data_IF_394438980706
#
_entry.id   IF_394438980706
#
_cell.length_a   1.000
_cell.length_b   1.000
_cell.length_c   1.000
_cell.angle_alpha   90.00
_cell.angle_beta   90.00
_cell.angle_gamma   90.00
#
_symmetry.space_group_name_H-M   'P 1'
#
loop_
_entity.id
_entity.type
_entity.pdbx_description
1 polymer ?
#
# COMPACT_ATOMS: atom_id res chain seq x y z
N UNK A 1 -6.97 -38.18 -37.80
CA UNK A 1 -6.22 -37.92 -36.38
C UNK A 1 -6.35 -36.46 -36.40
N UNK A 2 -7.19 -35.79 -35.30
CA UNK A 2 -6.79 -34.55 -34.89
C UNK A 2 -5.66 -33.71 -34.09
N UNK A 3 -5.31 -33.02 -34.63
CA UNK A 3 -3.67 -32.30 -33.71
C UNK A 3 -4.45 -30.95 -33.36
N UNK A 4 -4.89 -31.18 -31.57
CA UNK A 4 -5.73 -30.08 -31.48
C UNK A 4 -4.21 -29.00 -30.66
N UNK A 5 -3.87 -28.42 -31.19
CA UNK A 5 -3.33 -27.23 -30.94
C UNK A 5 -4.10 -26.20 -29.57
N UNK A 6 -3.45 -26.27 -28.49
CA UNK A 6 -4.02 -25.71 -27.50
C UNK A 6 -4.00 -24.25 -27.88
N UNK A 7 -5.50 -23.54 -27.41
CA UNK A 7 -5.48 -22.84 -27.98
C UNK A 7 -4.93 -21.68 -26.67
N UNK A 8 -4.23 -20.08 -27.06
CA UNK A 8 -3.28 -18.98 -25.71
C UNK A 8 -4.61 -18.56 -25.82
N UNK A 9 -5.58 -19.21 -24.54
CA UNK A 9 -6.19 -18.55 -23.16
C UNK A 9 -5.26 -17.90 -22.77
N UNK A 10 -5.04 -16.20 -23.09
CA UNK A 10 -4.25 -15.82 -21.68
C UNK A 10 -5.15 -15.55 -20.42
N UNK A 11 -3.79 -16.68 -19.88
CA UNK A 11 -4.00 -16.99 -18.50
C UNK A 11 -3.34 -15.38 -17.47
N UNK A 12 -4.53 -14.58 -17.90
CA UNK A 12 -4.42 -13.81 -16.47
C UNK A 12 -4.87 -14.24 -15.20
N UNK A 13 -3.75 -14.72 -14.66
CA UNK A 13 -3.79 -15.19 -13.51
C UNK A 13 -4.54 -14.29 -12.68
N UNK A 14 -5.51 -15.54 -11.66
CA UNK A 14 -6.61 -14.64 -10.44
C UNK A 14 -6.13 -13.63 -9.84
N UNK A 15 -4.49 -13.75 -9.70
CA UNK A 15 -4.04 -12.75 -8.97
C UNK A 15 -3.93 -11.37 -9.65
N UNK A 16 -3.03 -11.17 -10.88
CA UNK A 16 -3.69 -10.05 -11.69
C UNK A 16 -4.84 -9.46 -11.94
N UNK A 17 -5.88 -10.01 -12.09
CA UNK A 17 -7.57 -9.89 -11.82
C UNK A 17 -7.69 -8.69 -9.97
N UNK A 18 -7.49 -9.41 -9.56
CA UNK A 18 -7.75 -8.79 -8.38
C UNK A 18 -6.94 -7.49 -8.11
N UNK A 19 -5.32 -7.50 -8.51
CA UNK A 19 -4.39 -6.35 -9.03
C UNK A 19 -5.19 -4.95 -9.31
N UNK A 20 -5.80 -5.21 -10.76
CA UNK A 20 -6.61 -4.87 -11.90
C UNK A 20 -7.58 -4.25 -10.87
N UNK A 21 -8.10 -4.85 -10.37
CA UNK A 21 -10.02 -4.39 -9.83
C UNK A 21 -9.54 -3.42 -8.47
N UNK A 22 -7.98 -4.12 -7.51
CA UNK A 22 -8.01 -2.89 -6.52
C UNK A 22 -6.98 -1.62 -6.88
N UNK A 23 -6.54 -1.51 -8.23
CA UNK A 23 -5.74 -0.20 -8.93
C UNK A 23 -7.58 0.53 -9.77
N UNK A 24 -7.84 -0.10 -10.54
CA UNK A 24 -9.63 0.37 -10.81
C UNK A 24 -10.26 0.94 -9.40
N UNK A 25 -10.52 0.20 -8.22
CA UNK A 25 -11.00 1.25 -7.18
C UNK A 25 -10.44 2.48 -7.00
N UNK A 26 -9.31 2.50 -7.16
CA UNK A 26 -8.64 3.88 -6.79
C UNK A 26 -8.96 5.19 -7.64
N UNK A 27 -9.47 4.39 -8.68
CA UNK A 27 -9.73 5.57 -10.11
C UNK A 27 -11.29 6.52 -10.06
N UNK A 28 -12.29 5.29 -8.93
CA UNK A 28 -13.28 6.20 -8.88
C UNK A 28 -13.82 6.95 -7.85
N UNK A 29 -13.22 7.30 -6.77
CA UNK A 29 -12.86 8.56 -6.13
C UNK A 29 -12.94 9.87 -6.51
N UNK A 30 -13.60 10.82 -6.47
CA UNK A 30 -13.40 12.70 -7.22
C UNK A 30 -12.80 13.41 -6.39
N UNK A 31 -12.34 12.43 -5.33
CA UNK A 31 -11.18 13.27 -4.43
C UNK A 31 -9.90 13.35 -3.89
N UNK A 32 -8.66 14.18 -4.75
CA UNK A 32 -7.63 14.40 -4.41
C UNK A 32 -7.01 14.39 -2.78
N UNK A 33 -6.50 12.90 -2.45
CA UNK A 33 -6.31 12.86 -0.54
C UNK A 33 -5.74 13.82 -0.54
N UNK A 34 -5.07 14.33 -1.26
CA UNK A 34 -3.65 15.34 -1.15
C UNK A 34 -3.59 16.80 -1.35
N UNK A 35 -5.09 17.45 -0.96
CA UNK A 35 -5.59 18.50 -1.16
C UNK A 35 -5.21 19.30 0.36
N UNK A 36 -4.12 19.59 0.38
CA UNK A 36 -3.33 20.36 1.44
C UNK A 36 -4.08 22.17 1.64
N UNK A 37 -5.16 22.44 2.87
CA UNK A 37 -6.06 23.62 3.05
C UNK A 37 -4.92 24.22 4.15
N UNK A 38 -3.93 25.15 3.84
CA UNK A 38 -3.31 25.27 5.35
C UNK A 38 -4.05 25.89 6.39
N UNK A 39 -5.00 26.27 6.40
CA UNK A 39 -6.23 26.12 7.95
C UNK A 39 -6.13 25.07 8.66
N UNK A 40 -5.86 23.61 7.78
CA UNK A 40 -6.05 22.15 8.77
C UNK A 40 -4.74 21.54 8.51
N UNK A 41 -3.68 22.11 8.86
CA UNK A 41 -2.26 21.07 9.32
C UNK A 41 -2.02 20.11 9.76
N UNK A 42 -2.74 20.49 11.05
CA UNK A 42 -3.40 19.06 12.09
C UNK A 42 -4.29 18.24 11.53
N UNK A 43 -5.48 18.69 10.93
CA UNK A 43 -6.08 17.79 10.82
C UNK A 43 -5.42 16.69 9.40
N UNK A 44 -4.77 17.57 8.49
CA UNK A 44 -3.89 16.56 7.48
C UNK A 44 -2.75 15.47 8.35
N UNK A 45 -2.54 16.10 9.17
CA UNK A 45 -1.39 15.13 10.27
C UNK A 45 -2.16 13.73 11.19
N UNK A 46 -3.44 14.00 11.72
CA UNK A 46 -4.44 13.17 11.81
C UNK A 46 -4.57 12.10 10.42
N UNK A 47 -4.78 12.68 9.59
CA UNK A 47 -5.75 11.84 8.53
C UNK A 47 -3.94 10.86 7.88
N UNK A 48 -3.36 11.62 7.37
CA UNK A 48 -2.00 10.97 7.42
C UNK A 48 -1.38 9.76 8.26
N UNK A 49 -1.39 10.34 9.93
CA UNK A 49 -1.10 9.13 10.81
C UNK A 49 -2.23 7.99 10.82
N UNK A 50 -2.91 8.38 10.60
CA UNK A 50 -3.72 7.24 10.76
C UNK A 50 -3.79 6.42 9.44
N UNK A 51 -3.68 6.89 8.73
CA UNK A 51 -3.35 6.08 7.01
C UNK A 51 -1.99 5.61 7.24
N UNK A 52 -0.94 5.67 7.59
CA UNK A 52 0.49 5.21 7.79
C UNK A 52 0.16 3.96 8.71
N UNK A 53 -0.93 4.27 10.45
CA UNK A 53 -1.38 3.41 10.93
C UNK A 53 -1.89 1.79 10.60
N UNK A 54 -3.13 2.37 9.88
CA UNK A 54 -3.84 0.95 9.50
C UNK A 54 -3.51 0.49 8.41
N UNK A 55 -2.46 1.10 7.50
CA UNK A 55 -1.35 0.53 6.49
C UNK A 55 -0.20 -0.93 7.46
N UNK A 56 0.61 0.27 8.47
CA UNK A 56 1.17 -0.71 8.97
C UNK A 56 0.98 -1.74 9.75
N UNK A 57 -0.72 -1.79 10.39
CA UNK A 57 -1.11 -2.91 10.70
C UNK A 57 -1.91 -3.75 9.78
N UNK A 58 -2.40 -3.64 8.76
CA UNK A 58 -2.92 -4.41 7.80
C UNK A 58 -1.61 -5.36 7.26
N UNK A 59 -0.44 -4.84 7.23
CA UNK A 59 0.88 -4.97 6.69
C UNK A 59 1.21 -6.46 7.94
N UNK A 60 1.44 -5.96 8.57
CA UNK A 60 1.73 -6.36 10.16
C UNK A 60 1.23 -7.77 9.94
N UNK A 61 -0.71 -7.82 9.87
CA UNK A 61 -1.62 -8.62 9.76
C UNK A 61 -1.23 -9.70 9.11
N UNK A 62 -1.03 -9.26 7.81
CA UNK A 62 -0.95 -10.13 6.83
C UNK A 62 0.27 -11.06 6.15
N UNK A 63 1.88 -10.25 7.57
CA UNK A 63 2.55 -10.61 7.66
C UNK A 63 3.05 -12.06 8.48
N UNK A 64 2.37 -11.97 9.96
CA UNK A 64 1.78 -12.97 10.76
C UNK A 64 1.94 -14.25 10.47
N UNK A 65 1.49 -13.89 9.10
CA UNK A 65 0.90 -15.65 8.71
C UNK A 65 2.17 -16.05 7.80
N UNK A 66 3.81 -15.55 7.66
CA UNK A 66 4.62 -15.35 7.65
C UNK A 66 5.92 -16.17 8.29
N UNK A 67 5.34 -15.73 9.92
CA UNK A 67 6.26 -15.87 11.41
C UNK A 67 6.61 -14.96 11.36
N UNK A 68 5.96 -13.57 10.70
CA UNK A 68 6.97 -12.07 10.96
C UNK A 68 6.85 -11.79 12.38
N UNK A 69 7.60 -11.06 13.18
CA UNK A 69 7.08 -10.24 14.06
C UNK A 69 6.58 -9.33 14.16
N UNK A 70 5.07 -9.43 14.55
CA UNK A 70 4.05 -8.58 13.70
C UNK A 70 4.40 -6.72 14.33
N UNK A 71 4.69 -6.93 15.59
CA UNK A 71 4.97 -5.35 16.53
C UNK A 71 6.28 -5.02 16.26
N UNK A 72 7.38 -5.57 15.45
CA UNK A 72 8.40 -5.47 15.27
C UNK A 72 8.45 -4.44 13.91
N UNK A 73 7.83 -5.52 12.75
CA UNK A 73 7.32 -5.06 11.67
C UNK A 73 6.64 -3.87 11.27
N UNK A 74 5.56 -3.61 11.88
CA UNK A 74 4.53 -2.75 11.93
C UNK A 74 5.27 -1.59 12.56
N UNK A 75 5.92 -1.46 13.98
CA UNK A 75 6.67 -0.09 14.24
C UNK A 75 7.85 0.50 13.43
N UNK A 76 8.73 -0.52 12.47
CA UNK A 76 9.44 -0.38 11.60
C UNK A 76 9.19 0.33 10.41
N UNK A 77 8.17 -0.05 9.53
CA UNK A 77 7.56 -0.26 8.72
C UNK A 77 6.76 1.04 8.87
N UNK A 78 5.62 1.27 9.92
CA UNK A 78 5.57 2.56 10.20
C UNK A 78 6.41 3.96 9.96
N UNK A 79 7.39 4.09 10.09
CA UNK A 79 8.81 5.02 10.47
C UNK A 79 8.79 4.88 8.97
N UNK A 80 9.02 4.09 8.03
CA UNK A 80 10.19 3.91 6.95
C UNK A 80 8.92 4.07 5.99
N UNK A 81 7.49 4.10 6.06
CA UNK A 81 6.37 4.53 5.22
C UNK A 81 6.19 6.11 5.27
N UNK A 82 6.46 6.38 6.70
CA UNK A 82 6.15 8.03 6.81
C UNK A 82 7.20 8.65 6.47
N UNK A 83 8.80 8.00 6.49
CA UNK A 83 9.50 8.35 5.35
C UNK A 83 9.50 8.61 4.02
N UNK A 84 9.18 7.42 3.39
CA UNK A 84 8.53 7.87 2.07
C UNK A 84 7.69 8.67 1.76
N UNK A 85 6.67 8.78 2.47
CA UNK A 85 6.01 9.37 2.45
C UNK A 85 6.26 11.01 1.80
N UNK A 86 7.19 11.45 3.10
CA UNK A 86 7.61 13.05 2.99
C UNK A 86 8.69 13.33 2.18
N UNK A 87 9.25 12.70 2.00
CA UNK A 87 10.61 12.27 1.14
C UNK A 87 10.64 12.00 -0.49
N UNK A 88 9.14 11.36 -0.63
CA UNK A 88 9.44 11.07 -2.15
C UNK A 88 7.94 10.86 -2.38
N UNK A 89 6.73 10.48 -2.14
CA UNK A 89 5.85 10.68 -2.89
C UNK A 89 4.96 11.98 -2.93
N UNK A 90 4.93 12.51 -1.61
CA UNK A 90 4.59 14.15 -1.46
C UNK A 90 4.82 14.88 -2.14
N UNK A 91 6.55 15.36 -2.18
CA UNK A 91 7.41 15.95 -3.29
C UNK A 91 7.05 15.31 -5.09
N UNK A 92 6.42 14.19 -5.13
CA UNK A 92 6.28 13.60 -6.54
C UNK A 92 4.41 13.95 -6.79
N UNK A 93 3.57 14.03 -5.87
CA UNK A 93 2.44 14.45 -6.45
C UNK A 93 2.34 15.88 -6.31
N UNK A 94 2.84 16.94 -5.67
CA UNK A 94 3.29 18.35 -5.54
C UNK A 94 4.10 18.77 -6.93
N UNK A 95 4.94 18.33 -7.78
CA UNK A 95 5.19 18.97 -9.07
C UNK A 95 4.17 18.21 -9.85
N UNK A 96 3.53 17.44 -9.55
CA UNK A 96 2.30 16.89 -11.05
C UNK A 96 2.91 15.96 -12.07
N UNK A 97 4.61 15.89 -11.86
CA UNK A 97 5.36 15.78 -13.11
C UNK A 97 5.06 13.86 -13.35
N UNK A 98 4.60 13.33 -12.10
CA UNK A 98 4.11 12.01 -12.51
C UNK A 98 2.62 12.07 -11.71
N UNK A 99 1.81 11.08 -13.15
CA UNK A 99 0.40 10.60 -12.77
C UNK A 99 0.02 9.87 -11.38
N UNK A 100 -0.66 10.48 -10.49
CA UNK A 100 -1.16 9.97 -9.50
C UNK A 100 -0.73 8.31 -9.32
N UNK A 101 -1.61 7.67 -10.19
CA UNK A 101 -1.88 5.96 -10.27
C UNK A 101 -0.44 4.99 -10.76
N UNK A 102 0.97 5.88 -11.31
CA UNK A 102 2.04 5.64 -11.59
C UNK A 102 3.18 5.99 -10.34
N UNK A 103 2.71 6.96 -9.60
CA UNK A 103 3.18 7.39 -8.10
C UNK A 103 3.09 6.24 -7.11
N UNK A 104 1.16 6.09 -7.00
CA UNK A 104 0.94 4.77 -6.07
C UNK A 104 1.80 3.18 -6.33
N UNK A 105 1.78 3.04 -7.81
CA UNK A 105 1.91 2.14 -8.29
C UNK A 105 3.87 1.87 -7.98
N UNK A 106 4.45 2.89 -7.85
CA UNK A 106 5.88 2.82 -7.56
C UNK A 106 6.02 2.47 -5.92
N UNK A 107 5.83 2.95 -5.06
CA UNK A 107 5.16 3.39 -3.67
C UNK A 107 4.98 1.75 -3.11
N UNK A 108 3.57 1.10 -4.21
CA UNK A 108 3.66 -0.21 -3.72
C UNK A 108 4.81 -1.37 -4.14
N UNK A 109 5.86 -0.78 -5.22
CA UNK A 109 6.76 -1.50 -5.27
C UNK A 109 8.27 -1.54 -4.11
N UNK A 110 8.33 -0.02 -4.15
CA UNK A 110 9.10 0.37 -3.22
C UNK A 110 9.06 -0.57 -1.51
N UNK A 111 7.49 -0.72 -1.18
CA UNK A 111 7.41 -0.87 -0.19
C UNK A 111 7.04 -2.73 -0.17
N UNK A 112 7.18 -3.31 -1.01
CA UNK A 112 7.15 -4.69 -1.13
C UNK A 112 8.80 -4.89 -1.27
N UNK A 113 9.61 -4.06 -1.76
CA UNK A 113 11.07 -4.29 -1.61
C UNK A 113 11.47 -3.67 -0.49
N UNK A 114 10.88 -2.96 0.71
CA UNK A 114 10.98 -2.62 1.86
C UNK A 114 11.02 -3.92 2.96
N UNK A 115 9.22 -4.43 3.12
CA UNK A 115 8.99 -5.79 3.33
C UNK A 115 9.92 -6.85 3.10
N UNK A 116 10.57 -7.10 1.71
CA UNK A 116 11.57 -8.05 1.56
C UNK A 116 12.47 -8.18 2.25
N UNK A 117 12.79 -6.77 2.35
CA UNK A 117 14.88 -6.76 2.58
C UNK A 117 14.39 -6.71 4.27
N UNK A 118 13.31 -6.30 5.27
CA UNK A 118 12.82 -6.51 6.41
C UNK A 118 12.95 -7.97 6.96
N UNK A 119 12.34 -8.64 5.58
CA UNK A 119 12.21 -9.99 6.19
C UNK A 119 13.69 -11.02 5.83
N UNK A 120 14.69 -10.23 5.46
CA UNK A 120 15.65 -10.54 5.58
C UNK A 120 16.63 -10.56 6.99
N UNK A 121 16.60 -10.01 7.84
CA UNK A 121 16.60 -9.92 9.11
C UNK A 121 16.01 -10.83 10.01
N UNK A 122 16.80 -11.60 11.31
CA UNK A 122 16.67 -12.11 12.49
C UNK A 122 15.61 -11.22 13.14
N UNK A 123 16.02 -10.11 13.36
CA UNK A 123 15.09 -9.27 14.32
C UNK A 123 13.88 -9.70 14.15
N UNK A 124 13.66 -9.48 12.73
CA UNK A 124 12.40 -9.39 11.99
C UNK A 124 11.60 -10.66 12.19
N UNK A 125 12.36 -11.60 12.68
CA UNK A 125 11.97 -13.07 12.13
C UNK A 125 11.10 -13.55 14.10
N UNK A 126 9.49 -13.95 13.75
CA UNK A 126 9.10 -15.17 15.23
C UNK A 126 9.05 -16.11 15.33
N UNK A 127 8.53 -17.46 15.80
CA UNK A 127 9.26 -18.72 16.54
C UNK A 127 9.13 -19.30 15.17
N UNK A 128 7.82 -19.15 13.90
CA UNK A 128 8.06 -19.65 12.90
C UNK A 128 8.27 -19.20 11.48
N UNK A 129 9.48 -18.68 11.64
CA UNK A 129 9.60 -17.52 10.30
C UNK A 129 9.75 -18.74 9.05
N UNK A 130 8.83 -18.52 8.40
CA UNK A 130 9.20 -18.76 6.86
C UNK A 130 9.53 -17.82 5.55
N UNK A 131 10.45 -18.20 4.70
CA UNK A 131 10.89 -17.07 3.95
C UNK A 131 9.87 -16.43 3.34
N UNK A 132 9.64 -15.01 3.17
CA UNK A 132 8.81 -14.37 3.02
C UNK A 132 8.83 -14.24 0.93
N UNK A 133 8.11 -15.08 0.14
CA UNK A 133 7.97 -14.23 -1.19
C UNK A 133 7.86 -13.14 -1.39
N UNK A 134 8.56 -12.52 -2.71
CA UNK A 134 7.91 -11.38 -3.19
C UNK A 134 6.57 -11.16 -3.42
N UNK A 135 6.09 -12.11 -4.04
CA UNK A 135 4.55 -11.89 -4.11
C UNK A 135 4.10 -11.80 -3.08
N UNK A 136 3.89 -12.13 -1.67
CA UNK A 136 3.10 -12.23 -0.85
C UNK A 136 3.49 -10.50 0.19
N UNK A 137 4.85 -9.93 -0.09
CA UNK A 137 5.35 -8.61 0.19
C UNK A 137 4.51 -8.33 -0.76
N UNK A 138 4.72 -7.92 -2.32
CA UNK A 138 3.62 -7.48 -3.25
C UNK A 138 2.01 -7.11 -2.28
N UNK A 139 1.68 -8.66 -2.31
CA UNK A 139 0.38 -8.68 -1.97
C UNK A 139 0.15 -7.33 -0.33
N UNK A 140 1.02 -8.20 0.36
CA UNK A 140 0.83 -7.10 1.76
C UNK A 140 0.76 -5.91 1.37
N UNK A 141 1.86 -5.00 0.27
CA UNK A 141 1.97 -3.89 0.06
C UNK A 141 0.68 -3.15 -0.49
N UNK A 142 0.23 -3.64 -1.42
CA UNK A 142 -0.73 -3.54 -2.39
C UNK A 142 -2.73 -3.38 -1.27
N UNK A 143 -2.23 -4.30 -0.23
CA UNK A 143 -3.93 -4.67 0.28
C UNK A 143 -3.45 -3.13 1.47
N UNK A 144 -2.18 -3.04 2.33
CA UNK A 144 -2.06 -1.50 2.89
C UNK A 144 -2.29 -0.58 2.60
N UNK A 145 -1.17 -0.27 0.75
CA UNK A 145 -1.49 0.56 0.37
C UNK A 145 -2.91 1.30 -0.20
N UNK A 146 -3.31 0.51 -0.82
CA UNK A 146 -5.04 0.18 -0.62
C UNK A 146 -6.11 0.57 0.60
N UNK A 147 -5.44 0.45 1.55
CA UNK A 147 -6.27 0.77 3.01
C UNK A 147 -5.85 1.89 3.20
N UNK A 148 -4.68 2.32 3.19
CA UNK A 148 -4.34 4.19 3.27
C UNK A 148 -4.92 4.93 2.67
N UNK A 149 -4.89 4.77 1.27
CA UNK A 149 -5.53 5.19 0.21
C UNK A 149 -7.22 5.24 0.50
N UNK A 150 -7.80 4.82 1.38
CA UNK A 150 -9.14 4.75 1.41
C UNK A 150 -9.20 5.72 3.05
N UNK A 151 -8.64 5.53 3.70
CA UNK A 151 -8.09 6.52 4.84
C UNK A 151 -8.15 7.61 4.46
N UNK A 152 -7.18 8.32 3.40
CA UNK A 152 -6.80 9.75 3.07
C UNK A 152 -8.18 9.95 2.70
N UNK A 153 -9.10 9.35 1.40
CA UNK A 153 -9.96 9.31 0.96
C UNK A 153 -11.45 9.77 1.78
N UNK A 154 -11.48 8.96 3.00
CA UNK A 154 -12.59 9.02 4.17
C UNK A 154 -12.25 10.37 4.93
N UNK A 155 -10.89 10.21 5.18
CA UNK A 155 -10.43 11.66 5.61
C UNK A 155 -10.80 13.28 4.97
N UNK A 156 -10.19 12.54 3.99
CA UNK A 156 -10.46 13.99 2.97
C UNK A 156 -11.87 14.89 2.40
N UNK A 157 -12.69 13.46 2.23
CA UNK A 157 -14.33 13.88 2.32
C UNK A 157 -14.69 14.60 3.71
N UNK A 158 -15.57 15.58 3.35
CA UNK A 158 -16.12 16.86 4.06
C UNK A 158 -16.75 15.81 5.06
N UNK A 159 -17.07 14.75 6.13
CA UNK A 159 -17.93 14.37 6.83
C UNK A 159 -18.95 15.90 7.77
N UNK A 160 -17.73 17.10 7.96
CA UNK A 160 -18.60 17.91 8.83
C UNK A 160 -19.39 19.10 8.27
N UNK A 161 -19.50 19.01 6.29
CA UNK A 161 -20.26 19.82 5.90
C UNK A 161 -21.54 19.04 5.81
N UNK A 162 -22.30 18.41 7.22
CA UNK A 162 -24.02 18.38 7.17
C UNK A 162 -24.34 20.23 7.51
N UNK A 163 -24.97 20.21 6.50
CA UNK A 163 -26.09 21.49 6.87
C UNK A 163 -25.94 23.02 6.95
#
# INVERSE_FOLDING_TARGET
MPSTKPSPRQCLSTRGYVFFLLLASVQFCPGNPVSINPTSLIAFGIVAFAAFLVEAGIIALILLFSGLAPVRVMVVFFVINAAIFWLAFFPWVQTEKIPLLVSEALIVLIEAAVLKTLSGFEYFHGGEFERLPFSRALLASLAGNAASFFVGVVGAGSPWVQH
#
